data_IF_564153278490
#
_entry.id   IF_564153278490
#
_cell.length_a   1.000
_cell.length_b   1.000
_cell.length_c   1.000
_cell.angle_alpha   90.00
_cell.angle_beta   90.00
_cell.angle_gamma   90.00
#
_symmetry.space_group_name_H-M   'P 1'
#
loop_
_entity.id
_entity.type
_entity.pdbx_description
1 polymer ?
#
# COMPACT_ATOMS: atom_id res chain seq x y z
N UNK A 1 -11.17 9.35 3.63
CA UNK A 1 -11.00 7.92 3.40
C UNK A 1 -9.14 7.89 3.57
N UNK A 2 -8.69 7.52 2.50
CA UNK A 2 -7.27 7.32 2.56
C UNK A 2 -6.12 7.89 2.94
N UNK A 3 -6.18 9.26 3.42
CA UNK A 3 -5.55 9.94 4.28
C UNK A 3 -5.39 9.63 5.77
N UNK A 4 -6.78 9.61 6.30
CA UNK A 4 -7.57 9.33 7.40
C UNK A 4 -6.77 8.27 7.90
N UNK A 5 -7.18 7.02 7.09
CA UNK A 5 -6.30 5.26 7.38
C UNK A 5 -4.94 5.48 7.99
N UNK A 6 -3.83 6.79 6.86
CA UNK A 6 -2.70 6.60 6.79
C UNK A 6 -2.70 7.28 8.04
N UNK A 7 -3.14 8.21 8.34
CA UNK A 7 -3.26 8.74 9.93
C UNK A 7 -3.61 7.91 11.59
N UNK A 8 -4.21 7.44 10.72
CA UNK A 8 -4.56 6.68 12.06
C UNK A 8 -3.57 4.97 12.36
N UNK A 9 -3.13 4.51 10.84
CA UNK A 9 -1.90 3.77 11.24
C UNK A 9 -0.63 4.32 11.68
N UNK A 10 -0.47 5.37 11.55
CA UNK A 10 0.42 6.33 12.04
C UNK A 10 0.32 6.89 13.67
N UNK A 11 -0.51 6.82 13.80
CA UNK A 11 -0.98 7.09 14.98
C UNK A 11 -0.98 6.04 15.99
N UNK A 12 -1.59 4.53 15.26
CA UNK A 12 -1.32 3.61 15.82
C UNK A 12 0.06 2.68 15.95
N UNK A 13 1.49 2.68 15.55
CA UNK A 13 2.08 2.24 14.77
C UNK A 13 3.42 3.32 14.37
N UNK A 14 4.45 2.44 13.65
CA UNK A 14 5.23 3.35 13.00
C UNK A 14 4.71 3.81 11.58
N UNK A 15 5.32 4.98 11.18
CA UNK A 15 5.01 5.38 9.73
C UNK A 15 5.96 6.02 8.58
N UNK A 16 6.92 5.26 7.82
CA UNK A 16 7.87 5.70 7.02
C UNK A 16 7.49 6.34 5.63
N UNK A 17 7.85 7.72 5.05
CA UNK A 17 7.68 8.31 3.62
C UNK A 17 8.67 8.14 2.94
N UNK A 18 9.10 7.54 1.70
CA UNK A 18 10.81 7.73 1.33
C UNK A 18 9.92 8.33 0.01
N UNK A 19 11.27 9.61 -0.86
CA UNK A 19 10.88 9.69 -1.56
C UNK A 19 11.99 9.47 -3.09
N UNK A 20 11.60 9.28 -4.22
CA UNK A 20 12.55 8.93 -5.11
C UNK A 20 13.20 10.89 -5.97
N UNK A 21 13.87 11.07 -5.87
CA UNK A 21 14.13 12.30 -6.81
C UNK A 21 15.08 12.54 -8.12
N UNK A 22 14.95 12.57 -9.01
CA UNK A 22 15.49 12.83 -10.28
C UNK A 22 16.77 13.73 -9.95
N UNK A 23 18.03 13.36 -10.96
CA UNK A 23 19.30 13.97 -10.74
C UNK A 23 18.17 16.03 -10.48
N UNK A 24 17.27 16.64 -11.37
CA UNK A 24 17.26 17.90 -10.82
C UNK A 24 16.27 17.91 -9.65
N UNK A 25 16.41 17.02 -8.81
CA UNK A 25 15.76 17.29 -7.49
C UNK A 25 13.98 17.08 -7.12
N UNK A 26 13.40 16.89 -8.88
CA UNK A 26 12.10 16.92 -8.85
C UNK A 26 11.66 15.32 -8.41
N UNK A 27 10.66 14.91 -7.73
CA UNK A 27 9.96 13.44 -6.92
C UNK A 27 9.24 13.49 -8.12
N UNK A 28 9.77 11.67 -8.21
CA UNK A 28 8.96 10.92 -9.27
C UNK A 28 9.20 9.13 -8.80
N UNK A 29 9.20 9.62 -7.39
CA UNK A 29 8.14 8.24 -7.27
C UNK A 29 8.43 8.45 -5.33
N UNK A 30 7.33 7.68 -4.68
CA UNK A 30 7.35 7.39 -3.77
C UNK A 30 7.39 6.38 -3.03
N UNK A 31 7.36 5.45 -1.65
CA UNK A 31 7.08 4.83 -0.76
C UNK A 31 6.61 5.29 0.16
N UNK A 32 5.09 4.40 0.69
CA UNK A 32 4.75 4.99 2.30
C UNK A 32 4.76 3.43 2.74
N UNK A 33 4.81 3.54 4.16
CA UNK A 33 5.30 1.66 4.49
C UNK A 33 4.99 2.08 5.97
N UNK A 34 4.06 1.08 6.51
CA UNK A 34 4.11 0.99 8.30
C UNK A 34 4.35 -0.64 8.89
N UNK A 35 4.09 -0.21 9.89
CA UNK A 35 4.17 -1.28 10.94
C UNK A 35 3.47 -1.25 12.20
N UNK A 36 2.62 -1.79 12.16
CA UNK A 36 1.23 -1.50 13.19
C UNK A 36 1.13 -2.79 14.06
N UNK A 37 0.25 -2.61 14.82
CA UNK A 37 0.18 -3.86 15.81
C UNK A 37 0.83 -5.59 15.43
N UNK A 38 1.00 -6.60 16.51
CA UNK A 38 1.94 -7.73 16.13
C UNK A 38 2.92 -7.53 15.11
N UNK A 39 3.79 -6.51 15.05
CA UNK A 39 4.37 -6.51 14.23
C UNK A 39 4.52 -6.86 12.56
N UNK A 40 3.22 -6.71 12.29
CA UNK A 40 2.88 -6.58 10.59
C UNK A 40 3.12 -5.37 9.97
N UNK A 41 4.09 -5.21 9.30
CA UNK A 41 4.61 -4.54 8.30
C UNK A 41 4.36 -4.09 6.57
N UNK A 42 3.67 -3.44 6.27
CA UNK A 42 2.92 -2.87 5.52
C UNK A 42 3.45 -2.39 4.02
N UNK A 43 3.43 -2.26 3.21
CA UNK A 43 3.30 -1.46 1.89
C UNK A 43 2.40 -0.75 1.57
N UNK A 44 1.99 0.07 2.48
CA UNK A 44 0.25 1.00 2.06
C UNK A 44 0.71 1.58 0.64
N UNK A 45 1.61 1.91 -0.01
CA UNK A 45 1.41 2.85 -0.69
C UNK A 45 2.73 2.75 -1.69
N UNK A 46 2.88 2.41 -3.27
CA UNK A 46 3.90 2.50 -4.19
C UNK A 46 3.83 3.34 -5.27
N UNK A 47 4.30 4.35 -5.76
CA UNK A 47 4.16 4.77 -7.31
C UNK A 47 5.76 5.17 -7.70
N UNK A 48 5.20 5.21 -9.03
CA UNK A 48 6.55 6.01 -9.73
C UNK A 48 5.87 6.19 -11.01
N UNK A 49 6.20 7.43 -11.51
CA UNK A 49 5.99 8.26 -12.79
C UNK A 49 6.21 7.47 -13.40
N UNK A 50 5.36 7.32 -14.45
CA UNK A 50 5.25 6.67 -15.90
C UNK A 50 6.54 6.55 -17.00
N UNK A 51 7.24 7.97 -16.65
CA UNK A 51 8.65 7.96 -17.54
C UNK A 51 9.18 7.65 -17.08
N UNK A 52 9.05 7.15 -15.53
CA UNK A 52 10.53 6.61 -15.35
C UNK A 52 10.27 5.15 -14.56
N UNK A 53 9.03 4.40 -14.87
CA UNK A 53 8.87 2.96 -14.90
C UNK A 53 10.41 2.06 -15.41
N UNK A 54 10.27 1.13 -15.00
CA UNK A 54 11.34 0.22 -15.97
C UNK A 54 12.73 0.71 -15.22
N UNK A 55 13.09 1.70 -14.59
CA UNK A 55 14.55 1.93 -14.24
C UNK A 55 14.70 1.50 -12.99
N UNK A 56 14.26 0.90 -12.58
CA UNK A 56 15.25 0.13 -11.00
C UNK A 56 14.02 1.26 -9.86
N UNK A 57 13.53 2.20 -9.96
CA UNK A 57 13.09 3.23 -8.78
C UNK A 57 12.35 2.44 -7.59
N UNK A 58 11.42 1.48 -8.28
CA UNK A 58 10.61 0.62 -8.17
C UNK A 58 10.89 -0.17 -6.78
N UNK A 59 12.26 -0.77 -7.40
CA UNK A 59 12.12 -1.91 -7.05
C UNK A 59 13.40 -1.50 -5.77
N UNK A 60 14.16 -0.03 -6.21
CA UNK A 60 14.69 0.34 -4.94
C UNK A 60 14.42 1.06 -3.60
N UNK A 61 12.87 1.50 -4.10
CA UNK A 61 12.10 1.92 -3.14
C UNK A 61 11.11 0.78 -2.23
N UNK A 62 11.05 0.07 -2.77
CA UNK A 62 10.11 -1.37 -2.51
C UNK A 62 11.56 -2.00 -1.29
N UNK A 63 12.43 -2.56 -1.81
CA UNK A 63 14.09 -2.81 -0.54
C UNK A 63 14.26 -1.92 0.36
N UNK A 64 13.95 -0.69 0.25
CA UNK A 64 14.26 0.06 1.05
C UNK A 64 12.74 -0.11 2.49
N UNK A 65 11.76 -0.34 2.07
CA UNK A 65 10.62 -0.12 2.52
C UNK A 65 11.15 -1.33 3.46
N UNK A 66 11.18 -2.88 2.62
CA UNK A 66 11.46 -3.89 3.34
C UNK A 66 12.91 -4.13 4.20
N UNK A 67 13.22 -3.44 3.94
CA UNK A 67 15.10 -3.57 4.83
C UNK A 67 14.40 -2.66 6.24
N UNK A 68 13.36 -1.63 5.84
CA UNK A 68 13.10 -0.87 7.41
C UNK A 68 12.78 -1.44 8.35
N UNK A 69 11.47 -2.21 7.79
CA UNK A 69 10.46 -2.75 8.33
C UNK A 69 11.57 -4.39 9.32
N UNK A 70 12.56 -4.67 8.15
CA UNK A 70 13.61 -5.74 9.08
C UNK A 70 14.32 -5.41 10.06
N UNK A 71 14.91 -4.12 9.87
CA UNK A 71 15.61 -3.47 10.95
C UNK A 71 15.12 -3.12 12.47
N UNK A 72 13.21 -3.30 11.88
CA UNK A 72 12.14 -2.96 13.59
C UNK A 72 11.74 -4.36 14.05
N UNK A 73 12.41 -5.82 13.11
CA UNK A 73 12.12 -6.79 13.51
C UNK A 73 10.19 -7.46 13.17
N UNK A 74 9.73 -6.68 12.04
CA UNK A 74 8.74 -7.38 11.19
C UNK A 74 8.36 -8.60 11.55
N UNK A 75 7.17 -9.29 11.89
CA UNK A 75 7.48 -10.64 12.37
C UNK A 75 6.37 -11.12 10.60
N UNK A 76 5.53 -10.34 9.83
CA UNK A 76 5.01 -10.69 8.36
C UNK A 76 5.22 -8.80 8.12
N UNK A 77 4.84 -9.06 6.44
CA UNK A 77 5.16 -8.36 5.88
C UNK A 77 3.56 -8.17 4.40
N UNK A 78 3.17 -7.18 4.58
CA UNK A 78 2.17 -7.35 3.32
C UNK A 78 1.86 -6.68 2.65
N UNK A 79 1.15 -6.34 1.50
CA UNK A 79 0.15 -5.39 0.42
C UNK A 79 -0.69 -5.97 0.11
N UNK A 80 -1.82 -4.63 0.47
CA UNK A 80 -3.28 -4.86 -0.21
C UNK A 80 -3.15 -4.30 -1.42
N UNK A 81 -3.55 -5.70 -2.60
CA UNK A 81 -4.02 -5.79 -3.94
C UNK A 81 -5.49 -6.05 -4.42
N UNK A 82 -5.78 -4.66 -5.11
CA UNK A 82 -7.00 -4.73 -5.11
C UNK A 82 -6.87 -5.07 -6.46
N UNK A 83 -8.05 -5.82 -6.50
CA UNK A 83 -8.79 -6.67 -8.29
C UNK A 83 -8.77 -5.33 -9.48
N UNK A 84 -8.20 -5.83 -10.47
CA UNK A 84 -7.57 -5.36 -11.81
C UNK A 84 -6.64 -4.29 -11.38
N UNK A 85 -5.30 -4.34 -10.79
CA UNK A 85 -3.98 -4.17 -10.67
C UNK A 85 -3.02 -5.53 -10.58
N UNK A 86 -3.53 -6.46 -11.51
CA UNK A 86 -2.85 -8.30 -11.56
C UNK A 86 -1.56 -7.50 -12.36
N UNK A 87 -1.16 -6.79 -13.02
CA UNK A 87 -0.26 -6.16 -14.06
C UNK A 87 1.17 -6.09 -12.37
N UNK A 88 1.08 -5.61 -11.43
CA UNK A 88 1.72 -5.30 -9.91
C UNK A 88 2.30 -6.64 -9.55
N UNK A 89 1.18 -7.74 -9.42
CA UNK A 89 1.42 -9.30 -9.01
C UNK A 89 3.19 -9.35 -9.32
N UNK A 90 3.42 -9.45 -10.84
CA UNK A 90 4.94 -9.94 -11.38
C UNK A 90 5.86 -8.88 -10.11
N UNK A 91 5.91 -7.52 -10.40
CA UNK A 91 6.19 -6.77 -9.37
C UNK A 91 6.49 -7.40 -7.71
N UNK A 92 5.77 -7.67 -7.00
CA UNK A 92 5.66 -8.05 -5.97
C UNK A 92 6.01 -9.06 -6.05
N UNK A 93 6.10 -10.27 -6.66
CA UNK A 93 6.51 -11.59 -6.34
C UNK A 93 7.68 -11.70 -6.76
N UNK A 94 8.27 -10.81 -6.95
CA UNK A 94 10.57 -10.78 -6.95
C UNK A 94 10.18 -10.75 -6.03
N UNK A 95 10.18 -10.39 -4.91
CA UNK A 95 10.32 -9.81 -3.73
C UNK A 95 9.62 -10.80 -2.77
N UNK A 96 9.12 -11.76 -3.33
CA UNK A 96 8.59 -12.74 -2.56
C UNK A 96 6.98 -12.68 -1.58
N UNK A 97 6.25 -11.81 -1.96
CA UNK A 97 4.79 -11.63 -1.99
C UNK A 97 4.29 -12.27 -2.90
N UNK A 98 3.34 -13.41 -2.07
CA UNK A 98 2.33 -14.21 -3.00
C UNK A 98 0.60 -14.22 -2.24
N UNK A 99 0.11 -14.17 -3.42
CA UNK A 99 -1.35 -14.14 -3.00
C UNK A 99 -1.73 -15.29 -1.86
N UNK A 100 -2.24 -14.33 -0.88
CA UNK A 100 -2.95 -15.01 0.59
C UNK A 100 -3.96 -15.41 0.56
N UNK A 101 -5.04 -14.48 -0.02
CA UNK A 101 -6.64 -14.31 0.29
C UNK A 101 -7.17 -13.26 -0.80
N UNK A 102 -8.46 -13.72 -1.15
CA UNK A 102 -9.23 -12.81 -1.98
C UNK A 102 -10.28 -12.43 -0.82
N UNK A 103 -10.60 -11.17 -0.73
CA UNK A 103 -11.55 -10.55 0.12
C UNK A 103 -12.90 -10.46 -1.01
N UNK A 104 -13.62 -10.92 -0.46
CA UNK A 104 -15.16 -10.75 -1.54
C UNK A 104 -16.16 -9.95 -0.34
N UNK A 105 -16.51 -8.35 -0.91
CA UNK A 105 -17.53 -7.61 -0.35
C UNK A 105 -18.86 -7.86 -1.53
N UNK A 106 -19.88 -7.87 -0.50
CA UNK A 106 -21.57 -7.86 -1.29
C UNK A 106 -21.87 -6.42 -1.37
N UNK A 107 -21.80 -6.31 -2.76
CA UNK A 107 -22.48 -4.73 -3.24
C UNK A 107 -23.86 -4.27 -2.56
N UNK A 108 -23.93 -3.39 -2.05
CA UNK A 108 -24.64 -2.59 -1.18
C UNK A 108 -25.61 -2.40 -2.37
N UNK A 109 -26.76 -2.79 -2.54
CA UNK A 109 -27.73 -2.28 -3.33
C UNK A 109 -27.80 -1.05 -3.48
N UNK A 110 -27.91 0.17 -4.83
CA UNK A 110 -28.21 1.32 -4.34
C UNK A 110 -29.18 1.49 -3.60
N UNK A 111 -29.54 2.52 -2.42
CA UNK A 111 -30.20 2.81 -1.44
C UNK A 111 -31.99 2.46 -1.82
N UNK A 112 -32.51 1.09 -1.38
CA UNK A 112 -33.59 1.73 -0.99
C UNK A 112 -34.31 2.72 -0.36
N UNK A 113 -34.95 3.92 -1.25
CA UNK A 113 -35.66 4.20 -0.03
C UNK A 113 -36.50 4.40 1.23
N UNK A 114 -36.09 4.81 2.34
CA UNK A 114 -36.87 4.60 3.24
C UNK A 114 -38.25 5.30 3.24
N UNK A 115 -38.96 4.81 2.55
CA UNK A 115 -40.27 5.24 2.42
C UNK A 115 -41.08 5.35 4.15
N UNK A 116 -40.69 6.39 4.48
CA UNK A 116 -42.00 6.99 5.64
C UNK A 116 -43.36 7.29 4.53
N UNK A 117 -44.45 5.97 5.19
CA UNK A 117 -45.94 6.56 4.78
C UNK A 117 -46.21 5.96 6.60
N UNK A 118 -47.01 6.49 6.98
CA UNK A 118 -48.08 6.09 7.36
C UNK A 118 -49.37 4.78 6.83
N UNK A 119 -49.53 3.94 7.97
CA UNK A 119 -50.83 4.09 8.61
C UNK A 119 -50.60 2.97 9.82
#
# INVERSE_FOLDING_TARGET
ERREELLEKAAGGLMRVELARAEDGRVVGYCVSSLGPNMTGEVDSIFVTAAYRGTGIGTALMEGALRWMDGLGAKRKIILAIVGNEEVHAFYARFGFLPRSVILEQAQAPGGKRSDKHI
#
